data_IF_268539817806
#
_entry.id   IF_268539817806
#
_cell.length_a   1.000
_cell.length_b   1.000
_cell.length_c   1.000
_cell.angle_alpha   90.00
_cell.angle_beta   90.00
_cell.angle_gamma   90.00
#
_symmetry.space_group_name_H-M   'P 1'
#
loop_
_entity.id
_entity.type
_entity.pdbx_description
1 polymer ?
#
# COMPACT_ATOMS: atom_id res chain seq x y z
N UNK A 1 7.71 26.59 13.15
CA UNK A 1 7.09 25.89 11.86
C UNK A 1 5.89 25.46 12.20
N UNK A 2 4.81 25.17 11.26
CA UNK A 2 3.98 24.61 11.92
C UNK A 2 4.17 23.21 11.22
N UNK A 3 3.66 21.84 12.74
CA UNK A 3 3.83 20.37 12.61
C UNK A 3 2.89 19.92 11.26
N UNK A 4 3.39 19.13 10.55
CA UNK A 4 3.14 18.29 10.03
C UNK A 4 2.11 17.39 10.11
N UNK A 5 1.91 17.08 11.34
CA UNK A 5 0.80 16.33 12.22
C UNK A 5 0.87 16.98 13.24
N UNK A 6 -0.29 17.01 13.87
CA UNK A 6 -0.12 17.29 15.73
C UNK A 6 -0.36 15.76 16.15
N UNK A 7 -0.30 15.07 16.09
CA UNK A 7 -0.48 13.43 16.23
C UNK A 7 1.37 13.81 17.12
N UNK A 8 2.42 14.10 16.02
CA UNK A 8 4.04 14.25 16.03
C UNK A 8 4.76 15.61 15.59
N UNK A 9 4.35 16.34 16.54
CA UNK A 9 5.21 17.97 16.49
C UNK A 9 6.55 17.96 15.74
N UNK A 10 7.31 16.76 15.73
CA UNK A 10 8.95 17.01 15.50
C UNK A 10 8.74 16.58 13.97
N UNK A 11 10.18 16.67 13.30
CA UNK A 11 10.76 16.37 12.10
C UNK A 11 10.40 14.76 11.91
N UNK A 12 9.90 14.58 11.04
CA UNK A 12 9.66 12.69 10.77
C UNK A 12 11.07 12.63 9.95
N UNK A 13 11.87 11.61 10.69
CA UNK A 13 12.90 10.97 10.28
C UNK A 13 12.74 9.43 9.54
N UNK A 14 12.82 9.22 8.30
CA UNK A 14 12.95 7.26 8.08
C UNK A 14 12.64 7.14 6.92
N UNK A 15 11.84 5.94 6.35
CA UNK A 15 11.87 5.24 4.73
C UNK A 15 10.76 4.37 4.70
N UNK A 16 10.78 4.00 3.61
CA UNK A 16 9.90 2.41 3.84
C UNK A 16 10.41 1.16 4.15
N UNK A 17 9.17 0.82 4.84
CA UNK A 17 9.46 -0.35 5.37
C UNK A 17 8.95 -1.67 5.38
N UNK A 18 9.23 -2.38 4.86
CA UNK A 18 8.38 -3.83 4.14
C UNK A 18 8.69 -5.23 5.11
N UNK A 19 7.74 -5.04 6.44
CA UNK A 19 7.89 -6.40 6.89
C UNK A 19 7.56 -7.69 6.65
N UNK A 20 6.42 -7.64 6.04
CA UNK A 20 5.47 -8.78 5.38
C UNK A 20 6.34 -9.38 4.73
N UNK A 21 7.90 -9.18 4.00
CA UNK A 21 9.08 -9.86 3.19
C UNK A 21 9.44 -11.07 4.85
N UNK A 22 9.56 -10.50 5.97
CA UNK A 22 10.34 -11.33 7.26
C UNK A 22 9.11 -12.05 8.25
N UNK A 23 7.81 -11.99 7.55
CA UNK A 23 7.01 -12.37 8.87
C UNK A 23 7.84 -14.16 9.29
N UNK A 24 8.23 -14.72 8.48
CA UNK A 24 8.62 -15.85 8.95
C UNK A 24 9.93 -15.86 9.63
N UNK A 25 10.60 -14.62 9.70
CA UNK A 25 11.51 -14.61 10.73
C UNK A 25 11.66 -13.63 11.82
N UNK A 26 10.58 -14.06 13.10
CA UNK A 26 10.28 -12.81 14.10
C UNK A 26 12.13 -12.05 14.38
N UNK A 27 13.09 -12.59 14.43
CA UNK A 27 14.26 -12.27 14.28
C UNK A 27 14.74 -11.16 13.88
N UNK A 28 14.30 -11.14 12.55
CA UNK A 28 14.52 -9.49 11.77
C UNK A 28 13.92 -8.57 12.06
N UNK A 29 12.29 -8.65 12.35
CA UNK A 29 11.52 -8.19 12.79
C UNK A 29 12.26 -6.86 13.87
N UNK A 30 12.32 -7.92 14.84
CA UNK A 30 13.42 -7.37 16.23
C UNK A 30 14.16 -6.92 16.03
N UNK A 31 15.22 -7.09 14.99
CA UNK A 31 16.80 -6.49 14.56
C UNK A 31 16.24 -5.49 13.92
N UNK A 32 15.63 -5.04 13.09
CA UNK A 32 15.37 -3.98 12.68
C UNK A 32 14.45 -3.02 13.40
N UNK A 33 13.60 -3.19 14.17
CA UNK A 33 13.71 -2.23 15.33
C UNK A 33 14.66 -1.67 16.43
N UNK A 34 15.30 -2.35 16.46
CA UNK A 34 16.95 -2.03 17.03
C UNK A 34 17.54 -1.26 16.14
N UNK A 35 17.89 -1.64 14.71
CA UNK A 35 18.32 -0.54 13.83
C UNK A 35 18.01 0.38 13.94
N UNK A 36 16.89 0.89 13.44
CA UNK A 36 15.79 1.68 13.51
C UNK A 36 15.98 2.59 14.59
N UNK A 37 15.78 2.46 15.74
CA UNK A 37 16.23 3.10 17.16
C UNK A 37 17.75 3.66 16.58
N UNK A 38 18.63 2.96 16.76
CA UNK A 38 20.20 3.37 16.49
C UNK A 38 19.98 4.22 15.43
N UNK A 39 19.39 4.25 14.31
CA UNK A 39 19.60 5.43 13.24
C UNK A 39 18.75 6.54 13.69
N UNK A 40 17.93 6.43 14.88
CA UNK A 40 17.21 8.00 15.35
C UNK A 40 15.99 8.17 14.29
N UNK A 41 15.80 6.52 13.77
CA UNK A 41 14.33 6.74 12.99
C UNK A 41 13.47 6.89 13.63
N UNK A 42 12.23 7.83 13.54
CA UNK A 42 10.87 7.81 14.28
C UNK A 42 9.60 8.12 13.32
N UNK A 43 9.77 8.01 11.86
CA UNK A 43 8.51 7.27 10.83
C UNK A 43 8.67 6.19 9.96
N UNK A 44 7.86 5.54 9.98
CA UNK A 44 8.17 4.68 8.62
C UNK A 44 7.11 4.85 8.12
N UNK A 45 7.17 4.28 6.50
CA UNK A 45 6.03 3.63 5.61
C UNK A 45 6.00 2.19 5.97
N UNK A 46 4.21 1.72 6.11
CA UNK A 46 4.21 0.30 5.86
C UNK A 46 3.13 0.10 5.36
N UNK A 47 2.95 -1.36 4.36
CA UNK A 47 2.23 -1.60 3.84
C UNK A 47 1.70 -1.43 2.14
N UNK A 48 2.97 -0.67 1.96
CA UNK A 48 3.08 -0.01 0.42
C UNK A 48 2.82 -1.17 -0.76
N UNK A 49 3.26 -2.54 -0.45
CA UNK A 49 3.12 -4.07 -1.13
C UNK A 49 2.27 -4.31 -0.95
N UNK A 50 1.99 -5.11 0.43
CA UNK A 50 1.34 -5.55 1.25
C UNK A 50 0.13 -6.16 0.89
N UNK A 51 -0.71 -5.67 -0.02
CA UNK A 51 -2.05 -6.16 -0.66
C UNK A 51 -1.86 -7.94 -0.79
N UNK A 52 -1.44 -8.54 -1.36
CA UNK A 52 -1.35 -9.84 -1.01
C UNK A 52 -0.93 -11.16 0.07
N UNK A 53 -0.44 -10.04 1.09
CA UNK A 53 -0.72 -10.26 2.67
C UNK A 53 -1.95 -10.01 2.93
N UNK A 54 -2.57 -9.01 2.79
CA UNK A 54 -3.86 -8.34 3.42
C UNK A 54 -4.74 -8.98 3.00
N UNK A 55 -4.79 -9.51 1.60
CA UNK A 55 -6.07 -10.32 1.13
C UNK A 55 -5.44 -11.41 0.35
N UNK A 56 -4.75 -12.55 0.58
CA UNK A 56 -3.94 -13.25 0.28
C UNK A 56 -4.97 -14.48 -0.67
N UNK A 57 -6.56 -14.37 -0.13
CA UNK A 57 -7.71 -14.79 -1.52
C UNK A 57 -8.42 -13.75 -1.49
N UNK A 58 -9.59 -13.67 -2.37
CA UNK A 58 -10.54 -12.66 -2.69
C UNK A 58 -11.41 -13.19 -1.63
N UNK A 59 -11.42 -11.87 -0.91
CA UNK A 59 -12.35 -11.21 0.29
C UNK A 59 -11.98 -12.07 1.60
N UNK A 60 -10.48 -12.75 1.44
CA UNK A 60 -10.21 -13.06 2.61
C UNK A 60 -9.13 -11.74 3.26
N UNK A 61 -9.38 -11.53 4.46
CA UNK A 61 -8.75 -10.29 4.90
C UNK A 61 -8.00 -10.34 6.44
N UNK A 62 -6.61 -10.25 6.05
CA UNK A 62 -5.70 -10.70 7.71
C UNK A 62 -5.31 -9.45 8.06
N UNK A 63 -5.73 -8.61 8.83
CA UNK A 63 -4.96 -7.25 9.29
C UNK A 63 -3.91 -7.37 10.57
N UNK A 64 -4.10 -9.07 10.71
CA UNK A 64 -3.60 -9.27 12.40
C UNK A 64 -2.25 -8.81 12.32
N UNK A 65 -1.51 -9.46 11.64
CA UNK A 65 0.25 -9.42 11.36
C UNK A 65 0.25 -7.94 11.08
N UNK A 66 -0.24 -7.13 10.38
CA UNK A 66 -0.15 -5.74 9.98
C UNK A 66 -0.19 -4.81 11.85
N UNK A 67 -1.28 -4.88 12.13
CA UNK A 67 -1.68 -4.53 13.45
C UNK A 67 -0.20 -4.82 14.83
N UNK A 68 0.35 -6.29 14.26
CA UNK A 68 1.13 -6.09 15.31
C UNK A 68 2.57 -5.62 14.93
N UNK A 69 2.84 -5.46 14.08
CA UNK A 69 3.98 -4.66 13.65
C UNK A 69 3.77 -3.03 13.96
N UNK A 70 2.60 -2.47 13.30
CA UNK A 70 2.46 -1.34 14.00
C UNK A 70 2.20 -0.88 15.39
N UNK A 71 1.60 -1.58 15.98
CA UNK A 71 1.65 -1.64 17.80
C UNK A 71 3.27 -1.77 18.44
N UNK A 72 4.28 -2.59 17.32
CA UNK A 72 5.09 -2.75 18.20
C UNK A 72 6.46 -1.25 17.69
N UNK A 73 5.95 -1.15 16.70
CA UNK A 73 6.77 0.34 16.10
C UNK A 73 6.11 1.12 17.06
N UNK A 74 4.97 1.49 17.12
CA UNK A 74 4.70 2.61 18.35
C UNK A 74 5.18 2.45 19.59
N UNK A 75 5.14 1.15 20.38
CA UNK A 75 5.76 0.56 21.62
C UNK A 75 7.29 1.54 21.51
N UNK A 76 8.06 1.34 20.25
CA UNK A 76 9.18 1.82 20.56
C UNK A 76 9.85 3.30 20.34
N UNK A 77 8.46 3.79 20.00
CA UNK A 77 8.35 5.24 19.41
C UNK A 77 8.55 5.66 18.17
N UNK A 78 8.42 4.85 17.47
CA UNK A 78 8.38 4.64 15.78
C UNK A 78 7.30 4.66 15.23
N UNK A 79 6.42 6.15 15.05
CA UNK A 79 4.95 6.05 13.90
C UNK A 79 5.22 5.67 12.24
N UNK A 80 3.94 5.47 12.28
CA UNK A 80 3.51 4.66 10.72
C UNK A 80 2.65 5.47 10.00
N UNK A 81 3.50 6.02 8.29
CA UNK A 81 2.53 6.76 7.89
C UNK A 81 2.12 5.11 6.97
N UNK A 82 0.69 4.87 7.11
CA UNK A 82 0.11 3.54 6.54
C UNK A 82 0.07 3.80 5.07
N UNK A 83 0.19 2.88 4.03
CA UNK A 83 0.09 2.66 2.71
C UNK A 83 -1.06 2.33 2.46
N UNK A 84 -1.82 2.41 1.63
CA UNK A 84 -2.81 2.03 0.71
C UNK A 84 -2.08 1.24 -0.20
N UNK A 85 -2.68 -0.26 -0.29
CA UNK A 85 -1.06 -0.99 -1.51
C UNK A 85 -1.39 -1.34 -2.68
N UNK A 86 -2.23 -0.77 -3.52
CA UNK A 86 -2.95 -0.36 -4.68
C UNK A 86 -1.93 -0.48 -5.54
N UNK A 87 -0.61 0.16 -4.92
CA UNK A 87 0.41 0.05 -6.27
C UNK A 87 1.02 -1.82 -6.71
N UNK A 88 0.35 -2.70 -5.74
CA UNK A 88 1.05 -3.88 -5.79
C UNK A 88 -0.36 -4.70 -6.01
N UNK A 89 -1.31 -5.05 -6.92
CA UNK A 89 -1.87 -6.09 -6.57
C UNK A 89 -1.78 -7.43 -6.52
N UNK A 90 -2.40 -8.35 -5.70
CA UNK A 90 -2.43 -9.68 -5.55
C UNK A 90 -2.25 -10.03 -6.70
N UNK A 91 -1.73 -11.40 -6.95
CA UNK A 91 -2.08 -12.33 -8.54
C UNK A 91 -3.26 -13.07 -8.63
N UNK A 92 -4.15 -13.19 -7.73
CA UNK A 92 -4.95 -14.06 -7.76
C UNK A 92 -6.34 -12.91 -8.78
N UNK A 93 -5.94 -11.45 -8.53
CA UNK A 93 -6.55 -10.64 -9.23
C UNK A 93 -6.51 -10.22 -10.63
N UNK A 94 -5.09 -10.61 -10.90
CA UNK A 94 -4.45 -10.84 -12.28
C UNK A 94 -5.30 -11.68 -12.92
N UNK A 95 -4.84 -12.83 -12.58
CA UNK A 95 -5.71 -14.01 -12.97
C UNK A 95 -7.30 -13.96 -12.98
N UNK A 96 -8.18 -13.79 -12.13
CA UNK A 96 -9.28 -13.95 -12.22
C UNK A 96 -9.92 -12.98 -12.80
N UNK A 97 -9.41 -12.02 -13.23
CA UNK A 97 -9.79 -10.04 -13.64
C UNK A 97 -8.95 -9.40 -14.75
N UNK A 98 -9.46 -10.90 -15.49
CA UNK A 98 -8.05 -10.52 -17.07
C UNK A 98 -7.99 -8.87 -17.78
N UNK A 99 -9.13 -8.15 -17.34
CA UNK A 99 -9.52 -6.83 -17.92
C UNK A 99 -8.94 -6.10 -17.19
N UNK A 100 -8.00 -5.76 -15.89
CA UNK A 100 -7.53 -5.07 -15.12
C UNK A 100 -6.35 -4.74 -15.42
N UNK A 101 -5.65 -5.84 -16.32
CA UNK A 101 -4.50 -5.74 -16.94
C UNK A 101 -3.65 -4.38 -17.81
N UNK A 102 -2.73 -4.18 -17.74
CA UNK A 102 -2.20 -2.81 -18.94
C UNK A 102 -1.71 -3.94 -20.12
N UNK A 103 -2.94 -2.82 -21.13
CA UNK A 103 -2.74 -2.95 -22.43
C UNK A 103 -1.64 -2.17 -22.91
N UNK A 104 -0.67 -2.52 -23.86
CA UNK A 104 0.72 -1.97 -24.25
C UNK A 104 0.24 -1.27 -25.47
N UNK A 105 1.32 -0.31 -26.34
CA UNK A 105 0.71 0.32 -26.86
C UNK A 105 1.06 -0.17 -28.65
N UNK A 106 0.91 -1.54 -28.40
CA UNK A 106 1.21 -2.43 -29.73
C UNK A 106 -0.19 -3.09 -29.58
N UNK A 107 -0.85 -2.78 -28.79
CA UNK A 107 -2.35 -3.80 -28.12
C UNK A 107 -2.15 -5.09 -27.45
N UNK A 108 -0.83 -5.17 -26.94
CA UNK A 108 -0.76 -6.40 -26.03
C UNK A 108 -1.07 -6.01 -24.64
N UNK A 109 -2.00 -7.30 -24.17
CA UNK A 109 -2.04 -7.03 -22.36
C UNK A 109 -1.12 -7.94 -21.97
N UNK A 110 -0.44 -7.25 -20.60
CA UNK A 110 0.20 -7.49 -20.05
C UNK A 110 -0.07 -9.21 -19.26
N UNK A 111 1.25 -9.68 -19.13
CA UNK A 111 0.82 -10.91 -18.43
C UNK A 111 0.71 -10.42 -16.61
N UNK A 112 0.91 -11.48 -15.27
CA UNK A 112 0.68 -11.34 -14.33
C UNK A 112 2.00 -10.77 -13.72
N UNK A 113 2.04 -10.04 -13.01
CA UNK A 113 3.14 -9.79 -12.34
C UNK A 113 3.88 -8.93 -12.24
N UNK A 114 5.17 -7.41 -12.00
CA UNK A 114 5.80 -6.53 -11.64
C UNK A 114 4.22 -5.89 -10.84
N UNK A 115 4.66 -4.55 -10.12
CA UNK A 115 3.67 -3.19 -9.64
C UNK A 115 3.36 -2.64 -11.00
N UNK A 116 1.93 -2.11 -10.40
CA UNK A 116 1.61 -0.69 -11.79
C UNK A 116 1.38 -1.53 -13.10
N UNK A 117 1.03 -3.00 -13.26
CA UNK A 117 0.69 -3.19 -14.60
C UNK A 117 -1.02 -3.44 -14.79
N UNK A 118 -1.73 -2.56 -14.18
CA UNK A 118 -3.27 -2.77 -13.95
C UNK A 118 -3.49 -1.44 -14.88
N UNK A 119 -5.16 -1.52 -15.24
CA UNK A 119 -5.70 -0.30 -15.63
C UNK A 119 -6.02 0.68 -14.68
N UNK A 120 -5.69 2.04 -14.06
CA UNK A 120 -5.97 2.33 -13.04
C UNK A 120 -7.87 2.71 -13.08
N UNK A 121 -8.81 2.56 -14.91
CA UNK A 121 -9.48 3.07 -14.95
C UNK A 121 -10.61 1.61 -15.03
N UNK A 122 -9.95 0.70 -14.52
CA UNK A 122 -10.95 -0.49 -14.54
C UNK A 122 -11.74 -0.58 -13.31
N UNK A 123 -12.78 -0.88 -13.87
CA UNK A 123 -14.02 -0.70 -12.86
C UNK A 123 -13.85 -1.72 -11.86
N UNK A 124 -13.68 -2.63 -11.92
CA UNK A 124 -12.95 -4.08 -10.81
C UNK A 124 -12.04 -3.66 -10.32
N UNK A 125 -11.01 -3.00 -11.23
CA UNK A 125 -9.52 -2.53 -9.82
C UNK A 125 -9.64 -1.68 -9.01
N UNK A 126 -10.51 -0.56 -9.31
CA UNK A 126 -10.96 0.83 -8.42
C UNK A 126 -12.32 0.13 -7.46
N UNK A 127 -12.84 -0.45 -7.63
CA UNK A 127 -13.90 -1.66 -6.76
C UNK A 127 -13.35 -2.10 -5.85
N UNK A 128 -12.64 -2.98 -5.79
CA UNK A 128 -11.39 -3.92 -4.96
C UNK A 128 -10.47 -2.53 -4.20
N UNK A 129 -9.71 -1.91 -4.86
CA UNK A 129 -8.85 -0.86 -4.83
C UNK A 129 -10.08 0.00 -3.35
N UNK A 130 -10.84 0.55 -3.65
CA UNK A 130 -11.91 1.01 -2.57
C UNK A 130 -12.40 0.21 -1.56
N UNK A 131 -12.46 -1.22 -1.48
CA UNK A 131 -13.16 -2.08 -0.59
C UNK A 131 -11.80 -1.88 0.47
N UNK A 132 -10.35 -2.30 -0.14
CA UNK A 132 -9.06 -2.24 0.71
C UNK A 132 -9.24 -0.74 1.24
N UNK A 133 -9.15 -0.23 0.74
CA UNK A 133 -8.86 0.91 1.59
C UNK A 133 -9.87 1.10 2.78
N UNK A 134 -11.41 0.87 2.39
CA UNK A 134 -12.05 1.04 3.64
C UNK A 134 -11.76 0.34 4.70
N UNK A 135 -11.25 -0.96 4.11
CA UNK A 135 -11.25 -1.76 5.51
C UNK A 135 -10.17 -1.49 6.29
N UNK A 136 -9.03 -1.27 5.54
CA UNK A 136 -7.71 -0.87 5.97
C UNK A 136 -8.12 0.72 7.25
N UNK A 137 -8.61 1.94 6.16
CA UNK A 137 -9.60 2.80 7.56
C UNK A 137 -9.85 2.42 8.12
N UNK A 138 -10.97 1.84 8.19
CA UNK A 138 -11.91 1.35 9.14
C UNK A 138 -11.28 0.15 10.51
N UNK A 139 -10.17 -0.31 10.34
CA UNK A 139 -9.29 -0.68 11.31
C UNK A 139 -8.19 0.16 11.89
N UNK A 140 -7.76 1.12 10.99
CA UNK A 140 -6.26 1.74 11.69
C UNK A 140 -6.48 3.05 11.39
N UNK A 141 -7.52 3.56 11.29
CA UNK A 141 -7.80 5.41 11.19
C UNK A 141 -7.62 6.02 12.61
N UNK A 142 -8.08 4.93 13.88
CA UNK A 142 -7.66 5.50 15.08
C UNK A 142 -6.31 4.90 16.05
N UNK A 143 -5.81 4.35 15.03
CA UNK A 143 -4.70 3.74 15.69
C UNK A 143 -3.59 4.88 16.35
N UNK A 144 -3.19 5.04 17.64
CA UNK A 144 -1.99 6.25 17.78
C UNK A 144 -1.11 6.17 17.14
N UNK A 145 -0.59 5.24 16.44
CA UNK A 145 0.93 5.26 16.44
C UNK A 145 0.61 5.33 14.80
N UNK A 146 -0.34 5.32 13.76
CA UNK A 146 -0.71 5.59 12.82
C UNK A 146 -1.23 7.26 12.66
N UNK A 147 -0.09 7.91 11.92
CA UNK A 147 -0.09 9.75 11.97
C UNK A 147 -0.36 9.73 10.92
N UNK A 148 -0.31 9.49 9.34
CA UNK A 148 -0.10 9.84 8.41
C UNK A 148 -0.48 8.36 7.22
N UNK A 149 -1.18 9.19 6.34
CA UNK A 149 -1.78 7.76 4.77
C UNK A 149 -0.83 7.98 4.10
N UNK A 150 0.05 7.27 3.34
CA UNK A 150 0.28 6.97 2.05
C UNK A 150 -0.54 6.15 1.03
N UNK A 151 -1.01 7.62 0.21
CA UNK A 151 -2.21 7.30 -0.78
C UNK A 151 -0.89 6.22 -2.17
N UNK A 152 -1.52 4.77 -2.13
CA UNK A 152 -0.77 4.01 -3.03
C UNK A 152 0.85 4.30 -3.53
N UNK A 153 1.20 3.98 -4.41
CA UNK A 153 2.47 4.54 -4.41
C UNK A 153 3.02 4.24 -6.21
N UNK A 154 4.20 5.45 -6.36
CA UNK A 154 4.41 5.85 -7.77
C UNK A 154 3.47 5.55 -8.94
N UNK A 155 2.20 6.79 -9.20
CA UNK A 155 1.31 6.69 -9.94
C UNK A 155 2.25 6.41 -11.31
N UNK A 156 1.46 5.72 -12.41
CA UNK A 156 2.47 6.06 -13.49
C UNK A 156 1.97 4.83 -14.37
N UNK A 157 2.92 4.61 -15.42
CA UNK A 157 2.23 3.93 -16.28
C UNK A 157 0.77 4.11 -17.53
N UNK A 158 1.01 4.00 -18.54
CA UNK A 158 0.11 4.49 -19.67
C UNK A 158 -0.76 2.83 -19.70
N UNK A 159 -1.72 2.98 -20.15
CA UNK A 159 -2.68 1.84 -20.69
C UNK A 159 -3.57 1.95 -21.69
N UNK A 160 -3.13 1.19 -23.04
CA UNK A 160 -3.94 1.49 -24.22
C UNK A 160 -5.23 1.05 -24.73
N UNK A 161 -5.88 0.52 -23.53
CA UNK A 161 -6.87 -0.16 -23.07
C UNK A 161 -8.21 0.95 -23.94
N UNK A 162 -9.43 0.08 -24.19
CA UNK A 162 -10.73 0.65 -24.54
C UNK A 162 -11.18 2.13 -23.46
N UNK A 163 -11.07 1.12 -22.16
CA UNK A 163 -10.98 1.91 -20.87
C UNK A 163 -10.71 3.12 -20.79
N UNK A 164 -9.19 3.51 -21.11
CA UNK A 164 -8.78 4.89 -20.67
C UNK A 164 -9.26 5.27 -21.74
N UNK A 165 -9.02 5.00 -22.83
CA UNK A 165 -9.19 6.00 -24.09
C UNK A 165 -10.58 6.65 -24.16
N UNK A 166 -11.94 5.52 -23.37
CA UNK A 166 -12.90 6.54 -23.16
C UNK A 166 -13.07 6.96 -21.83
N UNK A 167 -12.29 7.29 -21.04
CA UNK A 167 -12.60 7.61 -19.94
C UNK A 167 -12.39 9.45 -20.11
N UNK A 168 -13.10 10.13 -19.39
CA UNK A 168 -13.33 11.47 -19.59
C UNK A 168 -12.24 11.95 -18.80
N UNK A 169 -11.46 12.92 -19.69
CA UNK A 169 -10.23 13.52 -19.37
C UNK A 169 -10.22 15.05 -18.36
N UNK A 170 -9.75 15.17 -16.92
CA UNK A 170 -10.06 15.59 -16.34
C UNK A 170 -10.36 17.68 -16.47
N UNK A 171 -9.71 17.58 -18.15
CA UNK A 171 -10.26 18.57 -18.76
C UNK A 171 -11.55 18.73 -19.34
N UNK A 172 -11.85 17.76 -19.52
CA UNK A 172 -13.79 17.87 -20.18
C UNK A 172 -14.38 18.01 -19.09
N UNK A 173 -14.20 18.78 -17.64
CA UNK A 173 -15.17 18.93 -16.77
C UNK A 173 -14.96 20.37 -16.52
#
# INVERSE_FOLDING_TARGET
MRPLTPKFPKLLHGGDYNPEQWLRYPEILKQDVELMKKADINCVSVGIFSWAHLEPNEGEYDFDWLEKIIDNLYKNGIYTVLATPSGAKPLWMSEKYEEIRRVQNNGVRDLSGARHNHCYTSPVYREKTREMDKRLAKRFANHPGVILWHLSNEYGGECYCCLLYTSPSPRDK
#
